data_IF_148049211090
#
_entry.id   IF_148049211090
#
_cell.length_a   1.000
_cell.length_b   1.000
_cell.length_c   1.000
_cell.angle_alpha   90.00
_cell.angle_beta   90.00
_cell.angle_gamma   90.00
#
_symmetry.space_group_name_H-M   'P 1'
#
loop_
_entity.id
_entity.type
_entity.pdbx_description
1 polymer ?
#
# COMPACT_ATOMS: atom_id res chain seq x y z
N UNK A 1 -5.39 8.71 4.14
CA UNK A 1 -4.78 7.77 3.23
C UNK A 1 -4.30 6.12 3.43
N UNK A 2 -4.16 5.29 2.50
CA UNK A 2 -3.51 3.81 2.56
C UNK A 2 -2.84 3.37 0.97
N UNK A 3 -2.06 3.24 1.57
CA UNK A 3 -0.53 2.57 0.61
C UNK A 3 -1.21 0.18 0.42
N UNK A 4 -1.72 -0.01 -0.09
CA UNK A 4 -2.21 -1.44 -0.39
C UNK A 4 -1.20 -2.06 -0.98
N UNK A 5 -0.02 -3.37 -0.89
CA UNK A 5 0.94 -3.72 -1.40
C UNK A 5 0.40 -5.32 -1.76
N UNK A 6 0.91 -5.71 -2.76
CA UNK A 6 1.16 -6.97 -2.41
C UNK A 6 2.33 -7.81 -2.03
N UNK A 7 2.49 -8.44 -1.32
CA UNK A 7 3.40 -9.82 -0.18
C UNK A 7 3.84 -8.47 0.63
N UNK A 8 4.62 -9.14 1.64
CA UNK A 8 5.28 -8.19 2.88
C UNK A 8 6.64 -7.75 1.98
N UNK A 9 6.44 -6.78 3.07
CA UNK A 9 7.96 -5.60 2.55
C UNK A 9 9.16 -6.02 3.33
N UNK A 10 10.16 -5.60 3.14
CA UNK A 10 11.22 -5.41 4.22
C UNK A 10 10.99 -4.88 4.92
N UNK A 11 11.44 -4.70 6.31
CA UNK A 11 11.64 -3.65 7.56
C UNK A 11 11.95 -2.06 6.68
N UNK A 12 12.89 -1.86 6.07
CA UNK A 12 13.70 -0.52 5.05
C UNK A 12 12.65 0.52 4.34
N UNK A 13 11.89 -1.24 3.96
CA UNK A 13 10.73 -0.88 2.59
C UNK A 13 9.66 0.35 3.62
N UNK A 14 9.29 -0.55 4.29
CA UNK A 14 7.67 -0.48 5.30
C UNK A 14 8.19 0.97 5.76
N UNK A 15 9.57 1.19 6.54
CA UNK A 15 9.85 2.53 7.04
C UNK A 15 9.85 3.20 6.03
N UNK A 16 10.33 3.55 4.75
CA UNK A 16 10.28 4.35 3.96
C UNK A 16 8.30 4.75 3.72
N UNK A 17 7.81 3.41 3.26
CA UNK A 17 5.87 3.58 3.28
C UNK A 17 5.62 4.87 4.52
N UNK A 18 6.12 4.20 5.75
CA UNK A 18 5.42 5.13 6.70
C UNK A 18 5.91 6.61 6.94
N UNK A 19 6.94 6.69 6.29
CA UNK A 19 7.42 8.02 6.57
C UNK A 19 6.91 8.78 5.21
N UNK A 20 6.34 8.23 4.04
CA UNK A 20 5.85 9.16 2.82
C UNK A 20 4.58 9.00 2.90
N UNK A 21 3.61 8.15 4.26
CA UNK A 21 2.34 8.25 4.33
C UNK A 21 2.12 9.25 5.17
N UNK A 22 2.84 9.35 6.40
CA UNK A 22 2.88 10.42 7.58
C UNK A 22 2.04 11.94 7.50
N UNK A 23 2.39 12.31 5.97
CA UNK A 23 1.56 13.70 5.91
C UNK A 23 0.27 13.70 5.81
N UNK A 24 -0.11 12.61 5.78
CA UNK A 24 -0.97 11.79 5.12
C UNK A 24 -2.63 11.19 5.89
N UNK A 25 -1.62 11.49 7.48
CA UNK A 25 -1.77 10.63 8.40
C UNK A 25 -2.29 9.07 7.88
N UNK A 26 -1.60 8.13 7.09
CA UNK A 26 -1.68 7.34 5.93
C UNK A 26 -1.56 5.47 6.46
N UNK A 27 -1.70 4.80 6.24
CA UNK A 27 -1.69 3.67 6.45
C UNK A 27 -0.84 2.86 5.36
N UNK A 28 0.06 1.91 5.87
CA UNK A 28 0.56 0.59 4.76
C UNK A 28 -0.16 -1.00 5.01
N UNK A 29 -0.83 -1.13 3.99
CA UNK A 29 -1.82 -2.81 4.11
C UNK A 29 -0.57 -3.25 3.25
N UNK A 30 -0.48 -4.53 3.89
CA UNK A 30 0.07 -5.72 2.87
C UNK A 30 -0.62 -6.62 3.03
N UNK A 31 -0.94 -7.40 1.60
CA UNK A 31 -1.62 -8.19 1.14
C UNK A 31 -1.06 -9.81 1.07
N UNK A 32 -0.96 -10.34 2.23
CA UNK A 32 -0.59 -11.73 2.37
C UNK A 32 -1.43 -12.69 1.93
N UNK A 33 -1.00 -13.83 1.65
CA UNK A 33 -0.84 -15.03 0.51
C UNK A 33 -2.09 -16.22 1.62
N UNK A 34 -1.65 -15.84 2.88
CA UNK A 34 -2.34 -16.72 4.03
C UNK A 34 -2.44 -15.82 5.03
N UNK A 35 -3.46 -16.13 6.51
CA UNK A 35 -3.55 -15.30 7.64
C UNK A 35 -2.30 -15.79 8.42
N UNK A 36 -2.16 -14.55 8.24
CA UNK A 36 -0.78 -14.09 9.49
C UNK A 36 -1.47 -13.33 10.81
N UNK A 37 -0.61 -14.22 11.72
CA UNK A 37 -1.07 -14.19 13.31
C UNK A 37 -0.38 -12.56 13.68
N UNK A 38 0.72 -12.82 12.61
CA UNK A 38 1.76 -10.82 12.72
C UNK A 38 0.67 -9.82 13.01
N UNK A 39 -0.79 -9.82 12.69
CA UNK A 39 -1.65 -8.49 13.34
C UNK A 39 -1.41 -7.26 12.76
N UNK A 40 -2.32 -6.50 13.10
CA UNK A 40 -1.68 -4.96 13.49
C UNK A 40 -0.28 -4.73 14.26
N UNK A 41 0.76 -4.17 13.10
CA UNK A 41 1.66 -3.36 14.15
C UNK A 41 2.08 -1.89 13.62
N UNK A 42 1.48 -1.30 14.49
CA UNK A 42 1.03 0.48 14.57
C UNK A 42 0.16 0.74 13.48
N UNK A 43 1.08 1.38 12.05
CA UNK A 43 0.42 1.60 10.85
C UNK A 43 0.79 0.59 10.24
N UNK A 44 1.32 -0.74 10.24
CA UNK A 44 1.32 -1.37 9.31
C UNK A 44 0.14 -3.03 9.64
N UNK A 45 -0.30 -3.42 8.11
CA UNK A 45 -1.60 -4.21 8.26
C UNK A 45 -1.15 -4.96 7.47
N UNK A 46 -1.04 -6.47 7.89
CA UNK A 46 -0.99 -7.85 7.32
C UNK A 46 -2.13 -7.88 7.11
N UNK A 47 -3.18 -8.35 6.08
CA UNK A 47 -4.43 -8.28 5.60
C UNK A 47 -4.02 -9.72 4.44
N UNK A 48 -4.70 -10.90 5.02
CA UNK A 48 -5.67 -11.85 4.32
C UNK A 48 -6.86 -11.77 3.92
N UNK A 49 -6.89 -11.51 2.51
CA UNK A 49 -8.39 -11.55 1.83
C UNK A 49 -9.22 -12.73 1.88
N UNK A 50 -10.09 -13.04 2.38
CA UNK A 50 -11.19 -13.87 2.90
C UNK A 50 -11.85 -14.16 1.50
N UNK A 51 -12.00 -13.06 0.54
CA UNK A 51 -12.96 -12.61 -0.44
C UNK A 51 -11.96 -11.92 -1.69
N UNK A 52 -11.26 -12.97 -2.49
CA UNK A 52 -10.00 -11.85 -2.81
C UNK A 52 -10.71 -10.54 -4.10
N UNK A 53 -10.48 -9.52 -3.97
CA UNK A 53 -10.57 -8.58 -5.20
C UNK A 53 -9.70 -7.87 -5.24
N UNK A 54 -8.86 -6.97 -4.34
CA UNK A 54 -7.79 -6.10 -4.54
C UNK A 54 -6.93 -6.75 -5.18
N UNK A 55 -5.98 -8.17 -4.79
CA UNK A 55 -4.92 -9.07 -4.47
C UNK A 55 -5.20 -9.24 -6.51
N UNK A 56 -6.27 -10.42 -6.82
CA UNK A 56 -6.15 -10.52 -7.89
C UNK A 56 -6.24 -9.23 -8.93
N UNK A 57 -6.88 -8.28 -8.62
CA UNK A 57 -7.54 -7.38 -9.79
C UNK A 57 -5.70 -6.61 -9.46
N UNK A 58 -4.77 -6.34 -8.65
CA UNK A 58 -3.52 -5.83 -9.05
C UNK A 58 -2.71 -6.78 -10.18
N UNK A 59 -2.61 -8.20 -9.93
CA UNK A 59 -1.67 -8.97 -10.72
C UNK A 59 -2.19 -8.98 -11.95
N UNK A 60 -3.61 -8.94 -11.77
CA UNK A 60 -4.38 -8.90 -13.57
C UNK A 60 -3.76 -7.65 -14.24
N UNK A 61 -3.71 -6.63 -13.47
CA UNK A 61 -3.03 -5.45 -13.97
C UNK A 61 -1.70 -5.26 -14.19
N UNK A 62 -0.97 -6.58 -14.01
CA UNK A 62 0.56 -6.23 -13.74
C UNK A 62 1.21 -5.18 -12.88
N UNK A 63 0.06 -4.81 -11.38
CA UNK A 63 0.65 -3.69 -10.59
C UNK A 63 1.08 -4.81 -9.61
N UNK A 64 1.71 -4.00 -8.38
CA UNK A 64 2.03 -4.62 -6.94
C UNK A 64 1.52 -3.52 -6.17
N UNK A 65 1.11 -2.23 -6.01
CA UNK A 65 0.81 -1.57 -5.22
C UNK A 65 -0.38 -0.17 -5.86
N UNK A 66 -1.70 -0.08 -5.00
CA UNK A 66 -2.19 0.96 -4.88
C UNK A 66 -2.36 2.02 -4.23
N UNK A 67 -2.05 3.18 -4.47
CA UNK A 67 -2.13 4.63 -3.42
C UNK A 67 -3.56 4.50 -3.30
N UNK A 68 -4.68 4.44 -2.28
CA UNK A 68 -5.95 4.79 -2.08
C UNK A 68 -6.42 5.68 -1.34
N UNK A 69 -6.76 6.64 -1.79
CA UNK A 69 -7.71 7.90 -0.84
C UNK A 69 -8.93 8.03 -0.63
N UNK A 70 -9.41 8.61 0.63
CA UNK A 70 -10.69 8.36 0.73
C UNK A 70 -11.88 8.99 -0.44
N UNK A 71 -11.28 10.23 -1.19
CA UNK A 71 -11.87 10.92 -1.94
C UNK A 71 -11.96 10.43 -3.27
N UNK A 72 -10.80 9.33 -3.73
CA UNK A 72 -10.84 8.68 -4.52
C UNK A 72 -10.01 6.97 -4.68
N UNK A 73 -11.00 6.34 -5.12
CA UNK A 73 -11.37 5.10 -5.06
C UNK A 73 -9.64 4.38 -4.94
N UNK A 74 -9.40 5.15 -6.27
CA UNK A 74 -7.50 4.29 -6.38
C UNK A 74 -6.68 6.06 -7.14
N UNK A 75 -5.79 6.64 -6.30
CA UNK A 75 -5.04 7.61 -7.01
C UNK A 75 -4.06 6.64 -8.06
N UNK A 76 -3.57 5.85 -7.52
CA UNK A 76 -2.38 4.97 -8.77
C UNK A 76 -1.98 3.68 -8.66
N UNK A 77 -1.44 3.37 -9.50
CA UNK A 77 -1.21 2.10 -9.46
C UNK A 77 0.30 2.40 -9.55
N UNK A 78 1.03 1.09 -9.01
CA UNK A 78 2.66 1.11 -9.63
C UNK A 78 3.13 -0.07 -9.02
N UNK A 79 4.02 -1.05 -10.45
CA UNK A 79 4.24 -2.36 -10.60
C UNK A 79 5.46 -3.22 -9.94
N UNK A 80 6.22 -2.08 -8.84
CA UNK A 80 6.53 -2.47 -7.45
C UNK A 80 6.38 -1.69 -6.45
N UNK A 81 7.41 -1.57 -5.38
CA UNK A 81 6.63 -0.53 -4.11
C UNK A 81 7.90 0.92 -4.68
N UNK A 82 9.15 0.31 -5.05
CA UNK A 82 9.27 1.97 -5.36
C UNK A 82 9.11 2.66 -6.33
N UNK A 83 8.53 2.24 -7.16
CA UNK A 83 7.67 3.42 -7.89
C UNK A 83 6.00 3.45 -7.42
N UNK A 84 5.81 2.88 -6.17
CA UNK A 84 4.82 2.99 -5.37
C UNK A 84 5.19 4.18 -4.69
N UNK A 85 6.25 4.42 -3.92
CA UNK A 85 6.87 5.31 -3.23
C UNK A 85 6.58 6.85 -4.01
N UNK A 86 7.15 6.52 -5.34
CA UNK A 86 7.45 7.63 -6.45
C UNK A 86 5.70 8.19 -6.43
N UNK A 87 4.34 7.33 -6.46
CA UNK A 87 3.22 8.02 -6.44
C UNK A 87 3.12 8.91 -5.64
N UNK A 88 3.47 8.48 -4.34
CA UNK A 88 3.02 9.11 -2.72
C UNK A 88 3.78 10.27 -2.86
N UNK A 89 5.09 10.50 -2.81
CA UNK A 89 6.18 11.64 -3.15
C UNK A 89 5.72 12.54 -4.22
N UNK A 90 5.22 12.18 -5.61
CA UNK A 90 4.62 13.06 -6.82
C UNK A 90 2.82 13.65 -5.86
N UNK A 91 2.03 12.85 -5.09
CA UNK A 91 0.98 13.29 -4.59
C UNK A 91 0.99 13.93 -3.67
N UNK A 92 2.35 14.17 -2.80
CA UNK A 92 2.27 15.05 -1.82
C UNK A 92 2.48 16.56 -1.96
N UNK A 93 3.72 16.52 -3.67
CA UNK A 93 4.15 17.54 -4.00
C UNK A 93 2.78 18.16 -4.71
N UNK A 94 2.05 17.02 -4.94
CA UNK A 94 0.50 18.22 -5.84
C UNK A 94 -0.30 18.67 -4.68
N UNK A 95 -0.54 18.34 -3.65
CA UNK A 95 -1.44 19.02 -2.55
C UNK A 95 -0.73 19.90 -1.83
N UNK A 96 0.58 20.48 -1.91
CA UNK A 96 1.38 21.27 -1.64
C UNK A 96 1.29 22.20 -2.54
#
# INVERSE_FOLDING_TARGET
MLAVVQGVLMPEVQAAYLEALLPFDGRLVQLVATPDESGVKGSVFSVFETQSLLGPWLRAAQQRVAVVRADHYVYGTAVDPEHGLGLLRAMHARLH
#
